data_IF_807877312394
#
_entry.id   IF_807877312394
#
_cell.length_a   1.000
_cell.length_b   1.000
_cell.length_c   1.000
_cell.angle_alpha   90.00
_cell.angle_beta   90.00
_cell.angle_gamma   90.00
#
_symmetry.space_group_name_H-M   'P 1'
#
loop_
_entity.id
_entity.type
_entity.pdbx_description
1 polymer ?
#
# COMPACT_ATOMS: atom_id res chain seq x y z
N UNK A 1 -14.65 6.63 8.74
CA UNK A 1 -16.15 6.78 8.44
C UNK A 1 -16.86 8.54 7.69
N UNK A 2 -17.77 8.49 6.87
CA UNK A 2 -18.04 9.95 6.62
C UNK A 2 -18.00 10.22 5.48
N UNK A 3 -17.28 9.14 4.48
CA UNK A 3 -17.39 9.39 2.82
C UNK A 3 -18.69 8.47 2.35
N UNK A 4 -19.21 9.19 1.43
CA UNK A 4 -20.21 8.80 0.47
C UNK A 4 -19.92 6.90 -0.23
N UNK A 5 -20.40 6.14 0.24
CA UNK A 5 -20.61 5.23 -0.73
C UNK A 5 -20.89 5.30 -2.38
N UNK A 6 -21.79 5.82 -2.52
CA UNK A 6 -21.96 5.73 -3.76
C UNK A 6 -20.91 6.91 -4.79
N UNK A 7 -19.90 8.03 -4.04
CA UNK A 7 -18.99 8.14 -4.44
C UNK A 7 -17.25 7.37 -4.43
N UNK A 8 -16.95 6.27 -3.35
CA UNK A 8 -15.86 5.45 -3.10
C UNK A 8 -16.24 4.42 -3.50
N UNK A 9 -17.49 3.89 -3.76
CA UNK A 9 -17.19 2.26 -4.32
C UNK A 9 -16.68 2.30 -5.74
N UNK A 10 -16.42 0.91 -5.65
CA UNK A 10 -15.38 -0.06 -6.44
C UNK A 10 -16.19 0.36 -8.11
N UNK A 11 -17.10 0.65 -8.40
CA UNK A 11 -18.02 1.03 -9.52
C UNK A 11 -18.16 2.58 -10.05
N UNK A 12 -17.73 3.33 -8.50
CA UNK A 12 -17.89 4.83 -8.56
C UNK A 12 -16.63 5.48 -8.24
N UNK A 13 -15.76 4.96 -8.10
CA UNK A 13 -14.65 5.64 -7.55
C UNK A 13 -13.02 4.79 -8.42
N UNK A 14 -12.81 5.71 -9.24
CA UNK A 14 -10.99 4.57 -9.76
C UNK A 14 -9.79 4.07 -8.86
N UNK A 15 -9.45 2.94 -9.30
CA UNK A 15 -8.21 3.25 -8.48
C UNK A 15 -7.32 4.64 -8.79
N UNK A 16 -6.19 4.88 -8.05
CA UNK A 16 -5.48 5.96 -8.48
C UNK A 16 -4.22 6.08 -8.23
N UNK A 17 -3.58 6.94 -9.00
CA UNK A 17 -1.80 7.17 -8.72
C UNK A 17 -1.59 8.65 -9.39
N UNK A 18 -0.84 9.21 -8.36
CA UNK A 18 -0.31 10.36 -8.87
C UNK A 18 1.40 10.07 -7.95
N UNK A 19 2.05 11.35 -8.36
CA UNK A 19 3.74 11.45 -8.26
C UNK A 19 3.84 9.92 -7.83
N UNK A 20 3.46 10.16 -6.16
CA UNK A 20 3.84 9.54 -4.84
C UNK A 20 3.03 8.90 -4.36
N UNK A 21 1.64 8.84 -4.69
CA UNK A 21 0.78 8.39 -3.83
C UNK A 21 -0.35 7.57 -4.91
N UNK A 22 -0.54 6.52 -4.56
CA UNK A 22 -1.82 5.48 -4.54
C UNK A 22 -2.96 5.15 -3.76
N UNK A 23 -3.88 4.58 -4.60
CA UNK A 23 -5.25 4.35 -3.54
C UNK A 23 -6.28 3.63 -4.43
N UNK A 24 -6.98 2.59 -3.47
CA UNK A 24 -7.74 1.87 -4.40
C UNK A 24 -9.03 2.47 -3.32
N UNK A 25 -10.57 2.50 -4.16
CA UNK A 25 -12.20 2.48 -3.72
C UNK A 25 -12.32 1.73 -2.62
N UNK A 26 -13.42 1.93 -1.86
CA UNK A 26 -13.92 1.25 -1.11
C UNK A 26 -13.95 -0.47 -1.20
N UNK A 27 -12.94 -1.07 -0.05
CA UNK A 27 -13.42 -2.30 -0.46
C UNK A 27 -14.09 -2.88 0.99
N UNK A 28 -14.50 -3.86 1.30
CA UNK A 28 -14.99 -5.02 1.98
C UNK A 28 -13.64 -4.99 2.83
N UNK A 29 -13.92 -4.85 4.54
CA UNK A 29 -12.83 -5.21 5.40
C UNK A 29 -12.29 -6.93 4.92
N UNK A 30 -13.49 -7.61 5.15
CA UNK A 30 -13.79 -8.96 5.63
C UNK A 30 -14.44 -10.19 4.15
N UNK A 31 -14.14 -11.08 3.99
CA UNK A 31 -13.86 -11.73 2.69
C UNK A 31 -15.37 -12.30 2.54
N UNK A 32 -16.16 -11.89 3.44
CA UNK A 32 -17.76 -12.30 3.73
C UNK A 32 -18.89 -11.37 3.26
N UNK A 33 -18.08 -10.21 3.22
CA UNK A 33 -19.16 -8.62 2.61
C UNK A 33 -19.88 -8.12 3.61
N UNK A 34 -19.62 -8.72 4.96
CA UNK A 34 -19.79 -8.35 6.41
C UNK A 34 -18.83 -7.63 7.02
N UNK A 35 -18.99 -5.77 6.88
CA UNK A 35 -17.92 -5.82 7.92
C UNK A 35 -17.91 -3.58 6.89
N UNK A 36 -17.26 -3.16 8.12
CA UNK A 36 -16.94 -1.88 7.13
C UNK A 36 -16.31 -1.78 5.95
N UNK A 37 -16.33 -0.57 5.04
CA UNK A 37 -15.63 -0.54 3.55
C UNK A 37 -14.81 0.56 3.87
N UNK A 38 -13.31 0.47 3.70
CA UNK A 38 -12.60 1.05 3.41
C UNK A 38 -11.92 1.68 2.23
N UNK A 39 -11.08 2.59 2.20
CA UNK A 39 -10.37 3.50 1.23
C UNK A 39 -9.15 3.17 1.52
N UNK A 40 -8.02 2.64 0.98
CA UNK A 40 -6.91 2.43 0.88
C UNK A 40 -5.89 2.96 -0.05
N UNK A 41 -4.97 3.80 0.78
CA UNK A 41 -4.00 4.69 0.33
C UNK A 41 -2.98 4.77 0.49
N UNK A 42 -1.83 5.05 -0.22
CA UNK A 42 -0.60 4.58 0.33
C UNK A 42 0.70 5.31 -0.42
N UNK A 43 1.40 5.31 0.03
CA UNK A 43 2.79 6.35 -0.66
C UNK A 43 3.60 4.81 -1.19
N UNK A 44 4.29 4.97 -2.44
CA UNK A 44 5.51 4.16 -3.01
C UNK A 44 6.83 5.06 -2.84
N UNK A 45 6.46 5.98 -2.17
CA UNK A 45 8.32 6.35 -1.96
C UNK A 45 9.01 5.06 -1.14
N UNK A 46 10.04 5.30 -1.43
CA UNK A 46 10.43 4.07 -0.90
C UNK A 46 11.12 4.09 0.30
N UNK A 47 11.05 3.10 1.59
CA UNK A 47 11.10 3.65 2.87
C UNK A 47 12.95 3.53 3.27
N UNK A 48 12.96 3.34 4.51
CA UNK A 48 14.54 3.17 5.11
C UNK A 48 14.41 1.25 4.99
N UNK A 49 15.93 1.12 4.81
CA UNK A 49 16.12 -0.39 4.92
C UNK A 49 15.91 -0.81 5.95
N UNK A 50 15.50 -1.78 6.10
CA UNK A 50 15.00 -2.41 7.65
C UNK A 50 15.22 -4.24 7.19
N UNK A 51 15.61 -4.41 9.21
CA UNK A 51 16.17 -6.01 8.82
C UNK A 51 14.36 -6.51 9.14
N UNK A 52 13.76 -7.70 7.83
CA UNK A 52 12.49 -8.40 8.01
C UNK A 52 12.40 -9.02 9.35
N UNK A 53 13.17 -9.34 9.82
CA UNK A 53 13.05 -9.94 11.29
C UNK A 53 12.55 -9.06 12.69
N UNK A 54 12.79 -7.28 12.40
CA UNK A 54 12.88 -6.25 13.09
C UNK A 54 12.00 -5.17 12.70
N UNK A 55 10.63 -5.72 12.50
CA UNK A 55 9.79 -4.82 11.66
C UNK A 55 9.08 -3.53 12.77
N UNK A 56 9.50 -2.38 12.60
CA UNK A 56 9.11 -1.57 13.57
C UNK A 56 7.76 -0.98 12.76
N UNK A 57 6.51 -0.48 13.95
CA UNK A 57 5.47 0.34 13.54
C UNK A 57 6.23 1.65 12.12
N UNK A 58 5.12 1.70 10.95
CA UNK A 58 5.62 3.12 10.70
C UNK A 58 5.70 4.49 11.68
N UNK A 59 6.60 5.44 11.44
CA UNK A 59 6.62 6.75 11.77
C UNK A 59 5.76 7.54 11.75
N UNK A 60 5.14 8.43 13.24
CA UNK A 60 3.55 8.92 13.35
C UNK A 60 3.68 10.06 11.87
N UNK A 61 5.22 10.82 11.87
CA UNK A 61 5.48 11.91 11.29
C UNK A 61 4.83 11.48 9.67
N UNK A 62 5.60 10.52 9.60
CA UNK A 62 5.63 9.79 8.20
C UNK A 62 3.97 9.54 7.80
N UNK A 63 3.52 8.78 8.30
CA UNK A 63 2.18 8.93 8.76
C UNK A 63 1.11 9.87 8.12
N UNK A 64 1.61 10.96 9.12
CA UNK A 64 0.90 12.74 9.21
C UNK A 64 1.22 13.24 8.01
N UNK A 65 2.05 13.22 7.58
CA UNK A 65 2.46 13.66 5.80
C UNK A 65 1.80 12.92 4.72
N UNK A 66 1.76 11.78 4.50
CA UNK A 66 0.95 11.21 4.20
C UNK A 66 -0.76 11.13 4.13
N UNK A 67 -1.01 11.33 5.03
CA UNK A 67 -2.52 11.66 5.22
C UNK A 67 -3.05 12.95 4.91
N UNK A 68 -1.61 13.87 5.45
CA UNK A 68 -2.09 15.39 4.76
C UNK A 68 -2.03 15.13 3.11
N UNK A 69 -1.16 14.64 2.68
CA UNK A 69 -1.11 14.70 1.07
C UNK A 69 -2.40 14.29 0.35
N UNK A 70 -2.92 13.20 1.09
CA UNK A 70 -4.07 12.18 0.71
C UNK A 70 -5.42 13.47 1.06
N UNK A 71 -5.37 14.18 1.97
CA UNK A 71 -6.79 15.30 2.16
C UNK A 71 -6.37 15.98 1.08
N UNK A 72 -5.34 16.56 0.38
CA UNK A 72 -4.95 17.93 -0.50
C UNK A 72 -5.22 17.28 -1.62
N UNK A 73 -4.99 15.96 -1.67
CA UNK A 73 -5.41 15.59 -3.10
C UNK A 73 -6.78 14.96 -3.27
N UNK A 74 -7.56 14.30 -2.30
CA UNK A 74 -9.18 14.28 -1.93
C UNK A 74 -9.87 14.88 -0.85
N UNK A 75 -10.56 16.29 -1.08
CA UNK A 75 -10.56 17.06 -0.10
C UNK A 75 -11.65 16.20 0.54
N UNK A 76 -12.92 15.40 0.26
CA UNK A 76 -13.83 14.59 0.88
C UNK A 76 -13.06 14.18 1.96
N UNK A 77 -12.13 13.69 2.07
CA UNK A 77 -11.06 12.83 3.18
C UNK A 77 -10.78 13.93 4.37
N UNK A 78 -10.80 15.39 4.50
CA UNK A 78 -10.89 16.30 5.40
C UNK A 78 -11.50 15.90 7.03
N UNK A 79 -12.44 15.29 6.80
CA UNK A 79 -13.60 14.52 7.68
C UNK A 79 -13.34 12.91 8.26
N UNK A 80 -12.44 12.42 7.13
CA UNK A 80 -12.08 11.12 7.42
C UNK A 80 -11.65 10.29 8.58
N UNK A 81 -11.97 9.52 9.47
CA UNK A 81 -10.50 8.67 9.94
C UNK A 81 -9.67 8.05 9.82
N UNK A 82 -9.02 8.26 10.20
CA UNK A 82 -8.03 7.11 10.20
C UNK A 82 -7.89 5.85 11.07
N UNK A 83 -7.90 4.66 10.50
CA UNK A 83 -8.72 3.62 10.99
C UNK A 83 -8.04 2.54 10.84
N UNK A 84 -6.67 2.28 10.30
CA UNK A 84 -6.11 1.45 10.11
C UNK A 84 -4.59 1.97 9.39
N UNK A 85 -3.35 1.61 10.43
CA UNK A 85 -2.18 2.14 9.42
C UNK A 85 -1.42 0.43 9.34
N UNK A 86 -0.40 0.08 8.05
CA UNK A 86 -0.06 -0.78 7.87
C UNK A 86 1.35 -0.71 7.37
N UNK A 87 2.02 -1.79 7.84
CA UNK A 87 3.77 -2.03 6.83
C UNK A 87 3.32 -2.72 6.59
N UNK A 88 4.29 -2.39 5.01
CA UNK A 88 4.34 -3.35 3.62
C UNK A 88 6.16 -3.67 3.65
N UNK A 89 6.76 -4.52 2.81
CA UNK A 89 7.88 -4.28 3.11
C UNK A 89 8.51 -4.91 1.44
N UNK A 90 9.28 -4.09 0.68
CA UNK A 90 9.97 -4.47 -0.24
C UNK A 90 11.41 -5.34 0.14
N UNK A 91 11.44 -5.93 -1.34
CA UNK A 91 12.53 -6.90 -1.41
C UNK A 91 13.26 -6.21 -2.78
N UNK A 92 14.29 -5.26 -2.73
CA UNK A 92 14.89 -4.26 -3.87
C UNK A 92 15.82 -4.71 -4.20
N UNK A 93 16.10 -5.25 -5.77
CA UNK A 93 16.89 -5.68 -5.86
C UNK A 93 18.03 -3.94 -6.40
N UNK A 94 19.44 -4.01 -6.93
CA UNK A 94 20.14 -2.62 -7.13
C UNK A 94 19.21 -2.24 -8.40
N UNK A 95 18.92 -2.99 -9.50
CA UNK A 95 18.48 -2.50 -11.11
C UNK A 95 16.95 -2.27 -10.79
N UNK A 96 16.38 -2.80 -9.57
CA UNK A 96 14.93 -2.69 -10.19
C UNK A 96 14.41 -4.27 -10.32
N UNK A 97 15.06 -4.93 -10.97
CA UNK A 97 14.81 -6.21 -12.07
C UNK A 97 14.47 -6.96 -10.94
N UNK A 98 13.22 -8.04 -11.36
CA UNK A 98 13.02 -9.28 -10.53
C UNK A 98 13.85 -10.44 -11.21
N UNK A 99 14.45 -11.06 -9.73
CA UNK A 99 15.97 -12.23 -9.70
C UNK A 99 14.53 -13.42 -9.59
N UNK A 100 14.83 -13.65 -10.87
CA UNK A 100 13.84 -15.45 -10.99
C UNK A 100 15.08 -15.94 -12.14
N UNK A 101 15.43 -16.64 -11.49
CA UNK A 101 16.26 -17.89 -11.83
C UNK A 101 16.41 -19.03 -11.67
N UNK A 102 17.28 -20.37 -11.94
CA UNK A 102 18.32 -21.22 -11.57
C UNK A 102 18.97 -21.31 -10.23
N UNK A 103 18.96 -22.07 -9.59
CA UNK A 103 20.06 -22.43 -8.88
C UNK A 103 21.75 -22.67 -9.98
N UNK A 104 22.93 -21.93 -9.91
CA UNK A 104 23.57 -22.80 -10.77
C UNK A 104 24.61 -24.16 -10.49
N UNK A 105 23.83 -24.61 -9.77
CA UNK A 105 24.27 -26.12 -9.19
C UNK A 105 22.94 -27.16 -9.27
N UNK A 106 22.28 -26.88 -9.03
CA UNK A 106 20.82 -27.66 -9.14
C UNK A 106 19.68 -27.26 -10.07
N UNK A 107 19.38 -27.50 -11.39
CA UNK A 107 18.46 -26.84 -11.98
C UNK A 107 17.31 -27.27 -11.81
N UNK A 108 16.57 -28.36 -10.50
CA UNK A 108 15.51 -28.68 -10.47
C UNK A 108 15.11 -26.92 -9.13
N UNK A 109 15.65 -26.39 -8.68
CA UNK A 109 15.49 -25.40 -7.76
C UNK A 109 15.80 -24.35 -8.76
N UNK A 110 14.34 -23.40 -8.63
CA UNK A 110 14.17 -21.92 -8.90
C UNK A 110 13.84 -21.30 -7.73
N UNK A 111 14.16 -20.14 -7.82
CA UNK A 111 14.15 -18.73 -6.88
C UNK A 111 13.58 -17.56 -7.41
N UNK A 112 12.93 -17.11 -6.76
CA UNK A 112 11.74 -15.77 -6.89
C UNK A 112 12.09 -14.62 -5.82
N UNK A 113 12.94 -13.59 -6.00
CA UNK A 113 13.57 -12.86 -5.32
C UNK A 113 14.06 -11.39 -5.56
N UNK A 114 13.73 -10.23 -5.15
CA UNK A 114 14.50 -9.15 -5.70
C UNK A 114 12.94 -8.64 -6.38
N UNK A 115 11.71 -8.56 -6.00
CA UNK A 115 10.22 -8.16 -6.35
C UNK A 115 9.95 -6.89 -6.34
N UNK A 116 11.02 -5.93 -6.17
CA UNK A 116 11.03 -4.43 -5.84
C UNK A 116 9.34 -3.47 -5.84
N UNK A 117 8.37 -4.53 -5.56
CA UNK A 117 7.09 -3.53 -4.94
C UNK A 117 6.33 -2.96 -6.07
#
# INVERSE_FOLDING_TARGET
AGLPPSSFGIHAFPSFFTSDLYGFPFHPTSNNDYGPYWLKAASHTFGMPIDPDDILPPDEQVIAHVAKKLRSLLPALHNAHLVQVDSCVYDVSPDEGFILDRIPHDPRIVFATGLTG
#
